data_IF_861341716635
#
_entry.id   IF_861341716635
#
_cell.length_a   1.000
_cell.length_b   1.000
_cell.length_c   1.000
_cell.angle_alpha   90.00
_cell.angle_beta   90.00
_cell.angle_gamma   90.00
#
_symmetry.space_group_name_H-M   'P 1'
#
loop_
_entity.id
_entity.type
_entity.pdbx_description
1 polymer ?
#
# COMPACT_ATOMS: atom_id res chain seq x y z
N UNK A 1 -12.41 6.51 5.99
CA UNK A 1 -11.24 5.97 5.05
C UNK A 1 -10.52 6.41 3.97
N UNK A 2 -9.70 6.53 4.02
CA UNK A 2 -9.40 6.58 2.18
C UNK A 2 -8.18 5.62 1.88
N UNK A 3 -7.92 4.74 1.14
CA UNK A 3 -6.80 4.03 0.34
C UNK A 3 -7.55 4.40 -1.06
N UNK A 4 -6.44 4.88 -1.84
CA UNK A 4 -6.12 4.87 -3.31
C UNK A 4 -5.05 4.82 -3.67
N UNK A 5 -4.34 4.21 -5.39
CA UNK A 5 -3.32 4.72 -5.55
C UNK A 5 -2.39 2.88 -6.25
N UNK A 6 -2.99 2.04 -5.52
CA UNK A 6 -2.57 0.86 -5.40
C UNK A 6 -2.80 0.56 -7.39
N UNK A 7 -4.39 0.80 -7.58
CA UNK A 7 -4.74 0.36 -8.42
C UNK A 7 -4.04 1.07 -9.93
N UNK A 8 -3.76 2.42 -9.90
CA UNK A 8 -3.55 3.39 -10.89
C UNK A 8 -2.21 2.56 -11.35
N UNK A 9 -0.76 2.08 -10.17
CA UNK A 9 0.26 1.91 -10.42
C UNK A 9 0.57 0.30 -11.08
N UNK A 10 -0.73 -0.50 -10.32
CA UNK A 10 -1.01 -1.74 -11.32
C UNK A 10 -0.89 -1.78 -12.28
N UNK A 11 -1.95 -0.76 -12.79
CA UNK A 11 -2.39 -0.35 -14.53
C UNK A 11 -0.90 -0.12 -15.43
N UNK A 12 -0.46 1.12 -14.43
CA UNK A 12 1.27 1.74 -15.04
C UNK A 12 1.95 0.45 -15.68
N UNK A 13 2.12 -0.60 -14.25
CA UNK A 13 2.98 -1.59 -14.37
C UNK A 13 2.52 -2.80 -15.60
N UNK A 14 1.31 -3.19 -15.42
CA UNK A 14 0.46 -4.15 -16.50
C UNK A 14 1.05 -3.29 -17.81
N UNK A 15 0.77 -2.09 -18.54
CA UNK A 15 1.97 -1.71 -19.58
C UNK A 15 2.83 -1.55 -19.41
N UNK A 16 3.78 -2.52 -19.22
CA UNK A 16 4.77 -2.23 -19.23
C UNK A 16 5.74 -0.81 -19.09
N UNK A 17 5.36 -0.07 -18.23
CA UNK A 17 6.18 1.18 -17.60
C UNK A 17 7.24 0.73 -16.44
N UNK A 18 7.91 0.77 -16.40
CA UNK A 18 9.07 0.70 -15.14
C UNK A 18 8.70 1.57 -14.35
N UNK A 19 8.97 1.32 -13.34
CA UNK A 19 9.04 1.87 -11.72
C UNK A 19 9.72 3.74 -11.95
N UNK A 20 10.91 3.81 -12.85
CA UNK A 20 11.92 4.68 -12.69
C UNK A 20 10.79 6.14 -14.27
N UNK A 21 10.11 5.21 -14.85
CA UNK A 21 9.14 5.65 -15.68
C UNK A 21 8.02 6.45 -14.72
N UNK A 22 7.52 5.48 -14.33
CA UNK A 22 6.19 6.11 -13.47
C UNK A 22 6.05 6.92 -12.01
N UNK A 23 7.75 6.94 -11.66
CA UNK A 23 7.96 7.99 -10.86
C UNK A 23 8.21 9.27 -11.70
N UNK A 24 9.40 9.03 -12.80
CA UNK A 24 9.25 10.48 -13.56
C UNK A 24 7.81 11.02 -14.20
N UNK A 25 7.16 10.27 -14.63
CA UNK A 25 5.80 11.14 -15.80
C UNK A 25 4.99 11.71 -14.49
N UNK A 26 5.19 11.91 -12.96
CA UNK A 26 4.05 12.71 -12.41
C UNK A 26 3.03 11.94 -11.59
N UNK A 27 2.73 10.76 -11.98
CA UNK A 27 1.51 9.35 -11.75
C UNK A 27 1.97 9.72 -10.34
N UNK A 28 2.94 9.08 -9.95
CA UNK A 28 2.94 8.80 -7.97
C UNK A 28 2.00 10.12 -7.35
N UNK A 29 2.85 11.40 -7.62
CA UNK A 29 2.56 12.79 -7.46
C UNK A 29 0.76 13.29 -7.85
N UNK A 30 0.94 12.61 -8.90
CA UNK A 30 -1.28 13.13 -9.61
C UNK A 30 -2.30 12.46 -8.57
N UNK A 31 -1.38 10.77 -8.11
CA UNK A 31 -2.07 9.99 -7.22
C UNK A 31 -2.03 10.87 -5.54
N UNK A 32 -1.58 11.03 -4.99
CA UNK A 32 -1.22 11.54 -3.75
C UNK A 32 -2.04 12.78 -3.78
N UNK A 33 -2.27 13.98 -4.96
CA UNK A 33 -3.01 15.40 -5.41
C UNK A 33 -4.24 14.38 -5.32
N UNK A 34 -4.87 13.96 -5.90
CA UNK A 34 -5.93 12.90 -5.73
C UNK A 34 -6.42 12.74 -5.03
N UNK A 35 -5.60 12.29 -3.76
CA UNK A 35 -5.96 12.08 -2.54
C UNK A 35 -5.65 13.50 -1.27
N UNK A 36 -5.57 13.67 -1.20
CA UNK A 36 -5.49 15.06 -0.77
C UNK A 36 -6.55 16.23 -1.68
N UNK A 37 -7.24 15.91 -2.83
CA UNK A 37 -8.54 16.63 -2.96
C UNK A 37 -9.31 16.20 -2.15
N UNK A 38 -9.52 14.81 -2.68
CA UNK A 38 -10.83 14.15 -2.12
C UNK A 38 -10.93 13.93 -0.54
N UNK A 39 -9.77 14.36 0.18
CA UNK A 39 -9.65 14.86 1.69
C UNK A 39 -10.25 16.01 2.02
N UNK A 40 -9.75 17.20 1.13
CA UNK A 40 -10.03 18.23 1.46
C UNK A 40 -11.54 18.65 0.92
N UNK A 41 -12.40 17.52 -0.09
CA UNK A 41 -13.55 18.03 -0.23
C UNK A 41 -14.61 16.71 0.93
N UNK A 42 -14.07 15.57 1.35
CA UNK A 42 -15.00 15.24 2.40
C UNK A 42 -15.05 16.15 3.73
N UNK A 43 -13.59 16.56 4.06
CA UNK A 43 -13.38 17.91 5.08
C UNK A 43 -14.22 18.59 5.17
N UNK A 44 -14.54 19.34 4.08
CA UNK A 44 -15.67 20.05 3.50
C UNK A 44 -17.09 20.30 4.03
N UNK A 45 -17.67 18.66 3.35
CA UNK A 45 -18.80 18.41 3.52
C UNK A 45 -18.89 17.96 4.83
N UNK A 46 -17.99 17.96 6.11
CA UNK A 46 -18.26 17.73 7.78
C UNK A 46 -17.37 16.68 8.21
N UNK A 47 -16.55 16.17 7.39
CA UNK A 47 -15.57 14.95 8.28
C UNK A 47 -15.03 15.93 9.05
N UNK A 48 -14.40 14.96 10.13
CA UNK A 48 -14.04 15.71 11.45
C UNK A 48 -12.58 14.41 11.96
N UNK A 49 -12.98 13.22 11.47
CA UNK A 49 -11.65 12.03 11.86
C UNK A 49 -11.77 11.02 10.80
N UNK A 50 -10.53 11.50 9.73
CA UNK A 50 -10.16 10.54 8.61
C UNK A 50 -9.03 9.75 9.13
N UNK A 51 -8.86 8.33 8.80
CA UNK A 51 -7.85 7.40 8.40
C UNK A 51 -7.63 7.50 7.17
N UNK A 52 -6.20 7.69 6.94
CA UNK A 52 -5.72 7.80 5.56
C UNK A 52 -4.96 6.41 5.34
N UNK A 53 -5.05 5.31 4.49
CA UNK A 53 -3.70 4.51 4.72
C UNK A 53 -2.75 4.39 3.55
N UNK A 54 -1.32 4.56 3.78
CA UNK A 54 -0.57 4.14 2.89
C UNK A 54 -0.56 3.07 1.78
N UNK A 55 -0.09 3.08 1.04
CA UNK A 55 0.03 1.70 0.27
C UNK A 55 1.00 0.23 0.47
N UNK A 56 0.31 -0.43 0.89
CA UNK A 56 0.93 -1.82 1.46
C UNK A 56 2.34 -2.25 0.47
N UNK A 57 3.01 -3.73 1.19
CA UNK A 57 4.47 -3.92 0.40
C UNK A 57 3.96 -4.46 -0.88
N UNK A 58 3.53 -3.91 -2.37
CA UNK A 58 3.15 -4.34 -3.12
C UNK A 58 4.00 -5.82 -3.98
N UNK A 59 4.82 -5.77 -3.69
CA UNK A 59 6.59 -6.32 -3.98
C UNK A 59 5.74 -7.73 -3.63
N UNK A 60 5.22 -7.63 -2.60
CA UNK A 60 4.95 -9.49 -2.05
C UNK A 60 3.65 -9.93 -2.20
N UNK A 61 3.12 -9.19 -3.77
CA UNK A 61 2.05 -9.42 -4.42
C UNK A 61 2.01 -10.50 -5.57
N UNK A 62 1.50 -11.56 -5.27
CA UNK A 62 1.46 -12.87 -6.38
C UNK A 62 1.94 -12.26 -7.97
N UNK A 63 1.27 -11.25 -8.43
CA UNK A 63 1.11 -10.35 -9.70
C UNK A 63 2.69 -9.59 -9.83
N UNK A 64 3.13 -9.21 -9.14
CA UNK A 64 4.40 -8.55 -9.13
C UNK A 64 5.37 -9.22 -9.09
N UNK A 65 5.62 -10.47 -8.44
CA UNK A 65 6.35 -11.54 -7.97
C UNK A 65 6.57 -11.80 -9.63
N UNK A 66 5.23 -12.76 -10.11
CA UNK A 66 4.74 -12.98 -11.60
C UNK A 66 5.45 -11.93 -12.46
N UNK A 67 5.23 -10.99 -12.74
CA UNK A 67 5.18 -9.96 -13.65
C UNK A 67 7.28 -10.14 -13.91
N UNK A 68 7.78 -9.92 -12.53
CA UNK A 68 9.09 -9.95 -12.37
C UNK A 68 10.21 -10.96 -12.86
N UNK A 69 9.20 -12.08 -12.90
CA UNK A 69 9.85 -13.85 -12.63
C UNK A 69 11.00 -13.79 -13.96
N UNK A 70 10.49 -13.45 -15.02
CA UNK A 70 11.39 -13.36 -16.26
C UNK A 70 12.58 -12.25 -16.27
N UNK A 71 12.42 -11.31 -15.31
CA UNK A 71 13.70 -10.06 -14.93
C UNK A 71 14.80 -10.89 -14.13
N UNK A 72 15.72 -10.76 -15.00
CA UNK A 72 17.13 -11.29 -14.34
C UNK A 72 18.03 -10.21 -13.60
N UNK A 73 17.11 -8.87 -13.61
CA UNK A 73 17.88 -8.06 -12.75
C UNK A 73 16.87 -7.76 -11.25
N UNK A 74 15.70 -8.56 -11.53
CA UNK A 74 14.70 -8.32 -10.47
C UNK A 74 15.55 -8.50 -9.09
N UNK A 75 15.28 -7.21 -7.71
CA UNK A 75 16.07 -8.49 -6.87
C UNK A 75 15.19 -8.55 -5.73
N UNK A 76 15.06 -9.38 -5.01
CA UNK A 76 14.13 -10.29 -3.81
C UNK A 76 14.78 -10.49 -2.26
N UNK A 77 13.53 -9.85 -1.68
CA UNK A 77 13.98 -9.50 -0.16
C UNK A 77 13.91 -11.25 0.53
N UNK A 78 14.39 -11.67 1.98
CA UNK A 78 13.91 -12.44 2.66
C UNK A 78 12.92 -13.45 2.85
N UNK A 79 11.53 -12.60 2.38
CA UNK A 79 10.61 -13.46 2.04
C UNK A 79 9.96 -13.41 0.35
N UNK A 80 10.75 -13.14 -0.29
CA UNK A 80 10.41 -13.80 -1.85
C UNK A 80 10.00 -12.75 -2.28
N UNK A 81 9.94 -11.33 -1.98
CA UNK A 81 8.96 -10.17 -1.94
C UNK A 81 9.81 -9.31 -3.31
N UNK A 82 9.64 -8.54 -4.27
CA UNK A 82 9.95 -8.08 -5.73
C UNK A 82 10.51 -7.03 -4.71
N UNK A 83 11.66 -6.13 -4.16
CA UNK A 83 12.05 -5.26 -3.80
C UNK A 83 12.13 -3.61 -4.29
N UNK A 84 12.43 -3.96 -5.60
CA UNK A 84 11.78 -2.22 -6.53
C UNK A 84 10.46 -1.82 -5.83
N UNK A 85 9.47 -2.64 -6.01
CA UNK A 85 7.54 -2.43 -5.73
C UNK A 85 7.77 -2.11 -4.67
N UNK A 86 8.19 -2.41 -3.36
CA UNK A 86 8.25 -2.26 -2.11
C UNK A 86 8.77 -0.90 -1.89
N UNK A 87 10.23 -0.63 -2.48
CA UNK A 87 10.55 0.94 -2.22
C UNK A 87 9.80 1.55 -3.04
N UNK A 88 9.28 1.49 -3.85
CA UNK A 88 8.20 2.51 -4.81
C UNK A 88 7.05 2.69 -3.78
N UNK A 89 6.48 1.91 -2.93
CA UNK A 89 5.67 1.70 -2.09
C UNK A 89 5.69 3.18 -0.55
N UNK A 90 7.06 2.59 -0.23
CA UNK A 90 7.94 3.62 0.67
C UNK A 90 7.98 4.83 -0.02
N UNK A 91 8.21 5.31 -1.42
CA UNK A 91 8.21 6.74 -2.13
C UNK A 91 6.93 7.27 -2.29
N UNK A 92 5.97 6.43 -2.59
CA UNK A 92 4.73 7.11 -2.48
C UNK A 92 4.28 7.38 -1.26
N UNK A 93 4.51 6.49 -0.07
CA UNK A 93 3.91 6.90 1.42
C UNK A 93 4.42 7.68 1.85
N UNK A 94 5.89 8.33 1.90
CA UNK A 94 6.82 9.29 1.87
C UNK A 94 5.78 10.58 1.44
N UNK A 95 5.62 10.48 0.19
CA UNK A 95 5.16 11.58 -0.40
C UNK A 95 3.52 12.18 0.05
N UNK A 96 2.92 10.75 0.69
CA UNK A 96 1.32 11.18 1.25
C UNK A 96 1.90 11.59 2.50
N UNK A 97 2.92 10.93 3.12
CA UNK A 97 2.78 11.33 4.57
C UNK A 97 2.98 12.88 4.30
N UNK A 98 3.68 13.18 3.82
CA UNK A 98 3.91 15.52 3.49
C UNK A 98 2.65 16.12 2.77
N UNK A 99 1.97 15.26 2.35
CA UNK A 99 0.81 16.37 1.93
C UNK A 99 -0.47 16.05 3.02
N UNK A 100 -0.17 15.04 3.86
CA UNK A 100 -1.16 14.86 5.22
C UNK A 100 -0.52 15.98 5.78
N UNK A 101 0.28 15.99 6.19
CA UNK A 101 1.04 17.21 7.51
C UNK A 101 0.39 18.57 6.88
N UNK A 102 0.89 18.64 5.31
CA UNK A 102 0.29 20.18 5.12
C UNK A 102 -0.91 20.38 5.56
N UNK A 103 -2.10 19.37 5.17
CA UNK A 103 -3.81 19.01 5.40
C UNK A 103 -3.70 19.17 6.66
N UNK A 104 -3.11 18.77 7.79
CA UNK A 104 -3.47 18.50 8.96
C UNK A 104 -2.98 20.35 9.74
N UNK A 105 -2.16 21.05 9.29
CA UNK A 105 -1.65 22.40 9.43
C UNK A 105 -3.16 23.24 9.17
N UNK A 106 -3.21 22.98 7.16
CA UNK A 106 -4.51 23.52 7.02
C UNK A 106 -6.10 23.52 7.81
N UNK A 107 -6.17 22.29 8.49
CA UNK A 107 -7.23 21.53 9.06
C UNK A 107 -7.21 21.25 10.61
N UNK A 108 -6.82 22.41 11.56
CA UNK A 108 -6.81 21.95 12.90
C UNK A 108 -7.49 21.71 13.73
N UNK A 109 -8.46 21.65 13.29
CA UNK A 109 -9.59 20.91 13.72
C UNK A 109 -10.57 19.85 13.75
N UNK A 110 -9.59 18.74 12.51
CA UNK A 110 -9.64 17.89 12.09
C UNK A 110 -8.39 16.62 12.48
N UNK A 111 -9.05 15.73 12.34
CA UNK A 111 -8.11 14.42 13.26
C UNK A 111 -7.60 13.93 11.71
N UNK A 112 -6.50 13.97 11.25
CA UNK A 112 -6.65 13.39 9.94
C UNK A 112 -5.27 11.93 10.32
N UNK A 113 -5.66 10.86 10.56
CA UNK A 113 -4.70 9.75 10.66
C UNK A 113 -4.15 8.84 9.70
N UNK A 114 -3.31 9.47 9.61
CA UNK A 114 -2.01 8.24 8.54
C UNK A 114 -1.77 6.36 9.41
N UNK A 115 -2.54 5.36 8.22
CA UNK A 115 -2.16 4.09 9.07
C UNK A 115 -1.35 3.74 7.64
N UNK A 116 -0.46 3.28 8.67
CA UNK A 116 0.83 2.44 7.86
C UNK A 116 0.57 1.32 7.66
N UNK A 117 -0.01 0.68 5.95
CA UNK A 117 -0.12 -0.69 6.31
C UNK A 117 1.05 -0.92 5.59
N UNK A 118 2.06 -0.39 5.39
CA UNK A 118 3.68 -0.72 4.77
C UNK A 118 3.71 -1.67 5.97
N UNK A 119 4.42 -1.12 7.17
CA UNK A 119 5.08 -1.68 8.21
C UNK A 119 4.13 -2.83 8.79
N UNK A 120 2.70 -2.37 9.14
CA UNK A 120 1.69 -3.55 9.54
C UNK A 120 1.87 -4.93 8.72
N UNK A 121 1.91 -4.89 7.10
CA UNK A 121 2.11 -6.00 6.50
C UNK A 121 3.52 -6.96 6.53
N UNK A 122 4.87 -5.49 6.98
CA UNK A 122 6.10 -6.35 7.28
C UNK A 122 6.18 -7.03 8.44
N UNK A 123 5.61 -6.68 9.59
CA UNK A 123 5.42 -6.84 10.88
C UNK A 123 4.56 -8.44 10.98
N UNK A 124 3.70 -8.36 10.11
CA UNK A 124 3.17 -9.50 9.50
C UNK A 124 4.15 -10.79 9.07
N UNK A 125 4.53 -10.40 8.00
CA UNK A 125 5.44 -11.30 7.10
C UNK A 125 7.04 -11.76 8.64
N UNK A 126 7.25 -10.89 9.22
CA UNK A 126 8.65 -11.06 10.22
C UNK A 126 8.13 -12.06 11.70
N UNK A 127 6.70 -11.88 11.79
CA UNK A 127 5.81 -12.40 12.81
C UNK A 127 5.28 -13.74 12.13
N UNK A 128 5.11 -14.42 10.79
CA UNK A 128 4.48 -15.52 10.23
C UNK A 128 4.69 -16.58 10.83
N UNK A 129 5.32 -17.00 11.29
CA UNK A 129 5.73 -18.73 12.24
C UNK A 129 4.29 -18.36 13.25
N UNK A 130 4.63 -17.10 14.22
CA UNK A 130 4.18 -17.33 15.49
C UNK A 130 2.28 -16.73 15.30
N UNK A 131 1.81 -16.29 14.04
CA UNK A 131 0.49 -15.37 13.30
C UNK A 131 -0.07 -16.84 13.05
N UNK A 132 0.42 -17.89 12.59
CA UNK A 132 0.39 -19.05 12.12
C UNK A 132 0.85 -19.86 10.28
N UNK A 133 1.40 -20.32 10.73
CA UNK A 133 2.28 -20.30 9.04
C UNK A 133 1.64 -20.98 7.98
N UNK A 134 1.45 -18.96 7.39
CA UNK A 134 1.48 -19.20 5.74
C UNK A 134 2.46 -19.95 4.95
N UNK A 135 1.51 -21.13 4.64
CA UNK A 135 2.44 -22.02 3.47
C UNK A 135 2.00 -20.85 2.50
N UNK A 136 3.20 -20.44 2.05
CA UNK A 136 3.47 -20.12 0.15
C UNK A 136 2.96 -20.93 -0.53
N UNK A 137 2.01 -21.25 -0.53
CA UNK A 137 1.36 -21.80 -1.95
C UNK A 137 0.51 -20.49 -2.96
N UNK A 138 1.04 -20.57 -4.17
CA UNK A 138 1.09 -20.32 -5.02
C UNK A 138 -0.81 -19.16 -4.82
N UNK A 139 -1.86 -19.62 -4.18
CA UNK A 139 -2.77 -19.49 -3.68
C UNK A 139 -3.38 -18.46 -2.21
N UNK A 140 -2.08 -18.42 -1.99
CA UNK A 140 -2.20 -17.74 0.10
C UNK A 140 -1.66 -16.07 -0.04
N UNK A 141 -2.52 -15.84 -0.94
CA UNK A 141 -2.80 -14.39 -0.54
C UNK A 141 -3.60 -13.82 0.51
N UNK A 142 -3.99 -14.98 1.30
CA UNK A 142 -4.85 -14.83 2.24
C UNK A 142 -4.16 -15.15 3.63
N UNK A 143 -3.60 -14.03 4.58
CA UNK A 143 -3.16 -13.62 5.76
C UNK A 143 -3.89 -14.67 6.50
N UNK A 144 -3.47 -16.17 6.99
CA UNK A 144 -4.23 -17.01 7.94
C UNK A 144 -3.75 -16.50 9.28
N UNK A 145 -4.16 -15.23 10.33
CA UNK A 145 -3.22 -14.78 11.76
C UNK A 145 -4.35 -16.04 12.53
N UNK A 146 -3.74 -16.83 12.58
CA UNK A 146 -4.24 -17.81 14.10
C UNK A 146 -3.94 -16.79 14.79
N UNK A 147 -4.98 -16.40 15.59
CA UNK A 147 -4.99 -15.54 16.53
C UNK A 147 -6.30 -14.26 16.77
N UNK A 148 -6.51 -14.03 15.30
CA UNK A 148 -7.49 -13.21 14.98
C UNK A 148 -8.66 -13.93 14.75
N UNK A 149 -8.75 -15.37 14.38
CA UNK A 149 -9.48 -15.92 14.07
C UNK A 149 -10.33 -16.61 15.30
N UNK A 150 -10.97 -16.24 16.33
CA UNK A 150 -12.12 -16.83 17.43
C UNK A 150 -13.75 -16.73 16.08
N UNK A 151 -13.67 -15.88 14.88
CA UNK A 151 -14.67 -15.92 13.77
C UNK A 151 -14.37 -15.74 12.88
N UNK A 152 -15.22 -16.60 11.50
CA UNK A 152 -14.57 -16.15 10.20
C UNK A 152 -15.17 -14.16 10.39
N UNK A 153 -13.75 -14.21 9.79
CA UNK A 153 -13.94 -12.44 8.61
C UNK A 153 -14.04 -13.03 7.16
N UNK A 154 -14.82 -13.26 6.60
CA UNK A 154 -15.60 -13.00 5.27
C UNK A 154 -15.03 -12.07 4.94
N UNK A 155 -13.99 -11.08 4.42
CA UNK A 155 -14.41 -9.75 3.11
C UNK A 155 -14.57 -10.38 2.17
N UNK A 156 -16.06 -11.11 1.91
CA UNK A 156 -16.74 -10.96 0.44
C UNK A 156 -16.87 -9.40 0.14
N UNK A 157 -15.90 -9.15 -1.07
CA UNK A 157 -17.02 -8.75 -2.08
C UNK A 157 -17.28 -10.19 -3.08
#
# INVERSE_FOLDING_TARGET
MINFGTNDYGYAFSQNHNIEEVKKNGLVSDVVEAIKQALKKIIYHGARKVLVFGVALDGCRPISVTMQSANKSATYDRFGCVKDNNDFCNYHNELLQEGLKELREQNPDVQIVYGDLYNAMQSILDNSQSLGECAFSPSCTILYIKGMFGSVVAVAV
#
